data_IF_595933610093
#
_entry.id   IF_595933610093
#
_cell.length_a   1.000
_cell.length_b   1.000
_cell.length_c   1.000
_cell.angle_alpha   90.00
_cell.angle_beta   90.00
_cell.angle_gamma   90.00
#
_symmetry.space_group_name_H-M   'P 1'
#
loop_
_entity.id
_entity.type
_entity.pdbx_description
1 polymer ?
#
# COMPACT_ATOMS: atom_id res chain seq x y z
N UNK A 1 15.44 -12.30 -17.82
CA UNK A 1 13.46 -11.80 -17.37
C UNK A 1 13.12 -13.01 -18.60
N UNK A 2 11.68 -13.43 -17.74
CA UNK A 2 10.90 -14.28 -18.39
C UNK A 2 9.79 -12.83 -18.35
N UNK A 3 9.23 -12.82 -20.10
CA UNK A 3 8.40 -12.02 -20.41
C UNK A 3 7.68 -12.37 -20.44
N UNK A 4 6.38 -12.09 -19.68
CA UNK A 4 4.97 -12.60 -19.38
C UNK A 4 4.43 -12.18 -21.45
N UNK A 5 3.75 -13.13 -22.16
CA UNK A 5 2.85 -13.63 -23.25
C UNK A 5 2.21 -12.28 -23.13
N UNK A 6 2.44 -11.10 -24.36
CA UNK A 6 1.30 -10.14 -24.16
C UNK A 6 0.01 -10.95 -24.37
N UNK A 7 -0.82 -11.70 -24.83
CA UNK A 7 -1.63 -12.29 -24.61
C UNK A 7 -2.81 -12.58 -22.86
N UNK A 8 -1.44 -13.01 -22.15
CA UNK A 8 -1.67 -13.31 -20.99
C UNK A 8 -1.93 -11.93 -20.31
N UNK A 9 -1.18 -11.08 -20.50
CA UNK A 9 -1.41 -9.67 -19.71
C UNK A 9 -2.46 -9.25 -20.30
N UNK A 10 -3.20 -9.30 -21.02
CA UNK A 10 -4.25 -8.79 -21.43
C UNK A 10 -5.66 -9.37 -21.12
N UNK A 11 -5.95 -11.11 -21.20
CA UNK A 11 -6.55 -11.40 -20.24
C UNK A 11 -6.72 -11.04 -18.73
N UNK A 12 -5.50 -11.15 -18.30
CA UNK A 12 -5.51 -10.65 -16.78
C UNK A 12 -5.71 -9.33 -16.30
N UNK A 13 -5.87 -8.20 -17.49
CA UNK A 13 -6.48 -6.97 -17.47
C UNK A 13 -7.79 -6.58 -17.54
N UNK A 14 -8.19 -7.98 -18.56
CA UNK A 14 -10.36 -8.31 -18.72
C UNK A 14 -10.79 -8.11 -17.23
N UNK A 15 -10.13 -9.00 -16.55
CA UNK A 15 -10.11 -9.85 -15.24
C UNK A 15 -10.21 -8.86 -14.22
N UNK A 16 -9.07 -8.03 -13.62
CA UNK A 16 -8.29 -6.93 -12.85
C UNK A 16 -9.92 -6.45 -12.41
N UNK A 17 -10.90 -6.07 -13.24
CA UNK A 17 -12.12 -4.73 -12.87
C UNK A 17 -12.65 -5.41 -12.00
N UNK A 18 -12.96 -6.84 -12.01
CA UNK A 18 -13.79 -7.81 -11.28
C UNK A 18 -13.16 -8.14 -10.14
N UNK A 19 -11.80 -8.37 -9.94
CA UNK A 19 -11.09 -8.57 -8.96
C UNK A 19 -11.05 -7.86 -7.68
N UNK A 20 -10.92 -6.28 -8.54
CA UNK A 20 -10.88 -5.06 -7.32
C UNK A 20 -11.87 -5.36 -6.80
N UNK A 21 -13.37 -5.56 -7.34
CA UNK A 21 -14.49 -5.50 -6.47
C UNK A 21 -14.70 -6.66 -5.23
N UNK A 22 -13.66 -7.60 -5.55
CA UNK A 22 -14.23 -8.49 -4.22
C UNK A 22 -13.23 -7.83 -3.31
N UNK A 23 -11.80 -6.69 -3.04
CA UNK A 23 -11.31 -6.05 -2.06
C UNK A 23 -12.47 -5.44 -1.32
N UNK A 24 -13.62 -5.50 -1.79
CA UNK A 24 -14.54 -4.86 -0.92
C UNK A 24 -15.01 -4.93 0.43
N UNK A 25 -14.88 -4.30 1.39
CA UNK A 25 -15.62 -5.42 2.54
C UNK A 25 -16.13 -4.88 3.11
N UNK A 26 -17.44 -3.80 2.48
CA UNK A 26 -18.45 -3.03 3.02
C UNK A 26 -19.61 -4.23 3.15
N UNK A 27 -19.85 -4.81 3.26
CA UNK A 27 -20.73 -5.98 2.98
C UNK A 27 -20.36 -6.87 3.48
N UNK A 28 -19.34 -7.36 4.14
CA UNK A 28 -18.48 -8.54 4.79
C UNK A 28 -19.06 -8.48 6.44
N UNK A 29 -20.21 -9.03 7.25
CA UNK A 29 -19.66 -9.41 8.90
C UNK A 29 -18.90 -9.78 9.34
N UNK A 30 -18.45 -10.74 8.80
CA UNK A 30 -17.44 -11.99 9.33
C UNK A 30 -16.65 -11.15 10.67
N UNK A 31 -16.47 -11.75 11.57
CA UNK A 31 -15.59 -12.03 12.68
C UNK A 31 -14.64 -13.22 12.32
N UNK A 32 -12.86 -12.62 12.57
CA UNK A 32 -12.15 -13.99 12.98
C UNK A 32 -11.70 -13.10 14.56
N UNK A 33 -11.93 -14.09 15.55
CA UNK A 33 -11.11 -14.38 16.66
C UNK A 33 -9.94 -14.21 16.47
N UNK A 34 -8.56 -13.49 17.02
CA UNK A 34 -7.09 -13.63 17.24
C UNK A 34 -6.51 -13.13 18.92
N UNK A 35 -5.56 -13.77 18.95
CA UNK A 35 -4.68 -13.48 19.93
C UNK A 35 -4.88 -12.35 20.21
N UNK A 36 -4.58 -10.69 19.68
CA UNK A 36 -5.37 -9.39 20.66
C UNK A 36 -6.63 -8.86 20.44
N UNK A 37 -7.27 -9.60 19.88
CA UNK A 37 -9.33 -9.43 19.70
C UNK A 37 -9.59 -10.23 18.34
N UNK A 38 -10.42 -9.38 17.90
CA UNK A 38 -11.45 -9.97 16.27
C UNK A 38 -10.60 -8.62 15.44
N UNK A 39 -10.58 -9.27 14.00
CA UNK A 39 -10.79 -8.94 12.65
C UNK A 39 -12.11 -9.03 11.98
N UNK A 40 -12.61 -7.61 11.69
CA UNK A 40 -14.20 -8.13 11.38
C UNK A 40 -14.33 -6.76 10.38
N UNK A 41 -14.57 -6.55 8.97
CA UNK A 41 -14.34 -8.56 8.31
C UNK A 41 -12.52 -8.94 8.22
N UNK A 42 -12.54 -10.10 8.01
CA UNK A 42 -10.58 -10.55 7.85
C UNK A 42 -10.95 -10.13 6.64
N UNK A 43 -9.66 -10.30 6.19
CA UNK A 43 -9.08 -9.32 4.95
C UNK A 43 -9.46 -11.23 4.38
N UNK A 44 -8.83 -12.68 4.25
CA UNK A 44 -8.92 -13.82 3.99
C UNK A 44 -8.00 -13.72 2.70
N UNK A 45 -7.59 -15.50 2.33
CA UNK A 45 -6.54 -15.23 1.36
C UNK A 45 -7.12 -14.89 -0.16
N UNK A 46 -8.31 -14.84 -0.48
CA UNK A 46 -8.60 -14.74 -1.68
C UNK A 46 -8.15 -13.05 -1.94
N UNK A 47 -8.66 -12.62 -1.09
CA UNK A 47 -8.41 -10.71 -1.49
C UNK A 47 -6.94 -10.39 -0.68
N UNK A 48 -6.07 -11.02 -0.21
CA UNK A 48 -4.84 -11.38 -0.10
C UNK A 48 -3.89 -11.43 -1.29
N UNK A 49 -4.36 -12.69 -1.74
CA UNK A 49 -4.05 -13.35 -3.58
C UNK A 49 -4.50 -12.26 -4.67
N UNK A 50 -5.44 -11.47 -4.41
CA UNK A 50 -5.73 -10.32 -5.07
C UNK A 50 -4.65 -9.49 -5.43
N UNK A 51 -4.17 -8.46 -4.03
CA UNK A 51 -2.90 -8.05 -3.56
C UNK A 51 -1.59 -8.32 -4.24
N UNK A 52 -1.49 -9.44 -3.86
CA UNK A 52 -0.19 -10.24 -4.52
C UNK A 52 -0.45 -10.03 -6.20
N UNK A 53 -1.33 -10.79 -6.76
CA UNK A 53 -1.85 -10.33 -8.07
C UNK A 53 -1.30 -9.40 -8.47
N UNK A 54 -1.93 -8.03 -7.87
CA UNK A 54 -1.61 -6.25 -8.25
C UNK A 54 0.13 -6.33 -8.24
N UNK A 55 0.57 -6.81 -7.14
CA UNK A 55 2.06 -6.48 -6.88
C UNK A 55 2.88 -7.06 -8.03
N UNK A 56 2.32 -8.56 -8.57
CA UNK A 56 3.19 -9.07 -9.56
C UNK A 56 2.79 -8.38 -10.91
N UNK A 57 1.27 -8.34 -11.19
CA UNK A 57 1.14 -7.13 -12.58
C UNK A 57 1.91 -6.57 -12.59
N UNK A 58 2.63 -5.44 -11.75
CA UNK A 58 3.50 -3.96 -11.73
C UNK A 58 4.75 -4.47 -11.78
N UNK A 59 5.25 -5.62 -11.19
CA UNK A 59 6.45 -6.03 -11.05
C UNK A 59 6.94 -6.04 -12.83
N UNK A 60 6.25 -6.63 -13.66
CA UNK A 60 6.26 -7.25 -15.36
C UNK A 60 6.78 -5.83 -15.79
N UNK A 61 5.89 -4.32 -15.43
CA UNK A 61 6.42 -3.20 -16.29
C UNK A 61 5.88 -3.30 -17.35
N UNK A 62 4.10 -3.65 -17.70
CA UNK A 62 3.69 -3.54 -18.76
C UNK A 62 2.91 -1.93 -18.75
N UNK A 63 3.17 -1.69 -20.06
CA UNK A 63 2.64 0.04 -19.81
C UNK A 63 1.07 0.23 -19.52
N UNK A 64 0.83 -1.08 -20.78
CA UNK A 64 -1.04 -1.10 -20.68
C UNK A 64 -1.44 -1.87 -19.17
N UNK A 65 -0.79 -2.16 -18.68
CA UNK A 65 -1.67 -2.69 -17.30
C UNK A 65 -1.31 -1.80 -16.12
N UNK A 66 -0.28 -0.73 -16.04
CA UNK A 66 0.16 0.65 -15.26
C UNK A 66 -1.21 1.60 -15.85
N UNK A 67 -1.29 1.92 -16.95
CA UNK A 67 -2.66 2.43 -17.84
C UNK A 67 -3.94 2.11 -16.95
N UNK A 68 -4.20 0.29 -17.03
CA UNK A 68 -5.64 -0.13 -16.82
C UNK A 68 -5.61 0.02 -15.34
N UNK A 69 -4.68 -0.01 -14.78
CA UNK A 69 -4.65 0.12 -12.96
C UNK A 69 -5.21 1.74 -12.67
N UNK A 70 -4.45 2.75 -13.28
CA UNK A 70 -5.13 4.20 -12.84
C UNK A 70 -6.14 4.35 -13.73
N UNK A 71 -6.54 4.06 -14.58
CA UNK A 71 -7.62 3.94 -15.08
C UNK A 71 -9.40 3.48 -14.14
N UNK A 72 -8.53 2.12 -13.57
CA UNK A 72 -9.78 1.21 -12.29
C UNK A 72 -9.22 1.74 -11.33
N UNK A 73 -8.63 2.96 -10.66
CA UNK A 73 -8.34 3.37 -9.53
C UNK A 73 -7.98 2.58 -8.58
N UNK A 74 -7.39 1.78 -8.82
CA UNK A 74 -6.44 0.14 -8.67
C UNK A 74 -5.76 0.24 -7.57
N UNK A 75 -4.63 1.38 -7.44
CA UNK A 75 -3.80 1.41 -7.04
C UNK A 75 -4.05 1.08 -5.05
N UNK A 76 -3.23 0.48 -4.27
CA UNK A 76 -3.29 -0.29 -3.21
C UNK A 76 -3.54 0.76 -2.74
N UNK A 77 -4.98 0.58 -1.94
CA UNK A 77 -5.64 1.29 -0.72
C UNK A 77 -4.28 1.49 0.26
N UNK A 78 -3.46 2.35 0.86
CA UNK A 78 -2.78 2.23 1.82
C UNK A 78 -3.44 2.59 2.94
N UNK A 79 -4.67 3.18 2.61
CA UNK A 79 -6.09 2.50 4.06
C UNK A 79 -6.06 1.77 4.39
N UNK A 80 -5.68 0.34 3.84
CA UNK A 80 -5.60 -1.17 3.91
C UNK A 80 -4.51 -1.86 4.88
N UNK A 81 -3.38 -0.92 4.98
CA UNK A 81 -2.58 -1.30 5.56
C UNK A 81 -2.77 -0.52 7.38
N UNK A 82 -3.41 0.31 7.50
CA UNK A 82 -4.18 0.66 8.50
C UNK A 82 -4.89 0.25 9.09
N UNK A 83 -5.90 -0.52 8.66
CA UNK A 83 -7.20 -1.27 8.71
C UNK A 83 -6.76 -2.87 9.44
N UNK A 84 -5.74 -3.20 8.49
CA UNK A 84 -5.34 -4.30 8.96
C UNK A 84 -3.38 -4.15 9.45
N UNK A 85 -3.12 -3.50 10.32
CA UNK A 85 -2.18 -3.27 11.23
C UNK A 85 -1.00 -4.29 11.47
N UNK A 86 -1.26 -5.85 11.82
CA UNK A 86 -0.75 -7.34 12.06
C UNK A 86 -0.33 -7.48 10.68
N UNK A 87 -0.75 -7.29 9.45
CA UNK A 87 -0.99 -8.34 8.41
C UNK A 87 0.45 -8.12 7.56
N UNK A 88 1.32 -8.77 7.78
CA UNK A 88 2.91 -8.31 7.45
C UNK A 88 2.87 -8.70 5.88
N UNK A 89 1.76 -10.02 5.30
CA UNK A 89 1.89 -10.42 3.98
C UNK A 89 1.44 -9.19 3.06
N UNK A 90 -0.30 -8.37 3.92
CA UNK A 90 -0.54 -7.61 3.07
C UNK A 90 0.77 -6.20 2.84
N UNK A 91 1.18 -5.68 3.75
CA UNK A 91 1.91 -5.00 4.10
C UNK A 91 3.52 -4.89 3.41
N UNK A 92 3.92 -6.50 3.08
CA UNK A 92 4.71 -6.95 1.79
C UNK A 92 4.27 -6.45 0.74
N UNK A 93 3.02 -6.79 0.32
CA UNK A 93 2.72 -6.75 -1.10
C UNK A 93 1.97 -4.80 -1.49
N UNK A 94 1.97 -4.04 -0.25
CA UNK A 94 1.55 -3.12 -0.28
C UNK A 94 2.49 -2.43 -0.69
N UNK A 95 4.25 -2.45 0.05
CA UNK A 95 5.09 -2.51 0.17
C UNK A 95 5.89 -2.42 -1.75
N UNK A 96 5.53 -3.66 -2.14
CA UNK A 96 6.14 -3.50 -3.11
C UNK A 96 5.53 -3.39 -4.32
N UNK A 97 4.45 -3.16 -4.35
CA UNK A 97 3.43 -2.42 -5.27
C UNK A 97 3.71 -0.94 -5.10
N UNK A 98 3.66 0.07 -4.16
CA UNK A 98 4.54 1.27 -3.88
C UNK A 98 6.03 0.93 -4.68
N UNK A 99 6.66 0.57 -4.21
CA UNK A 99 8.23 0.86 -4.72
C UNK A 99 8.20 -0.20 -6.78
N UNK A 100 7.30 -0.34 -6.87
CA UNK A 100 7.25 -0.77 -7.83
C UNK A 100 6.76 0.18 -9.21
N UNK A 101 5.87 1.06 -8.51
CA UNK A 101 5.53 2.32 -9.32
C UNK A 101 5.96 3.81 -8.83
N UNK A 102 7.17 3.87 -8.23
CA UNK A 102 7.82 4.66 -7.97
C UNK A 102 9.25 4.70 -8.88
N UNK A 103 9.79 3.28 -9.11
CA UNK A 103 10.87 2.77 -9.75
C UNK A 103 10.48 2.57 -11.50
N UNK A 104 8.57 3.01 -12.04
CA UNK A 104 8.33 2.44 -13.31
C UNK A 104 8.74 3.86 -13.55
N UNK A 105 8.60 3.87 -15.50
CA UNK A 105 9.48 4.99 -16.15
C UNK A 105 7.98 5.36 -16.87
N UNK A 106 6.99 5.11 -16.70
CA UNK A 106 5.57 5.64 -16.75
C UNK A 106 5.33 7.11 -15.23
N UNK A 107 5.59 8.24 -16.35
CA UNK A 107 5.30 9.56 -15.41
C UNK A 107 4.56 9.45 -14.71
N UNK A 108 3.01 9.27 -15.65
CA UNK A 108 1.36 8.77 -15.33
C UNK A 108 1.23 8.22 -14.21
N UNK A 109 2.27 7.24 -13.89
CA UNK A 109 1.87 5.85 -13.13
C UNK A 109 2.69 6.82 -11.48
N UNK A 110 3.37 7.36 -11.91
CA UNK A 110 4.48 8.08 -10.73
C UNK A 110 3.62 9.12 -10.35
N UNK A 111 3.14 10.00 -11.13
CA UNK A 111 2.24 10.97 -10.80
C UNK A 111 0.96 10.86 -10.09
N UNK A 112 -0.14 9.91 -10.45
CA UNK A 112 -0.86 9.40 -10.04
C UNK A 112 -0.62 8.81 -8.51
N UNK A 113 -0.07 8.35 -8.19
CA UNK A 113 0.89 7.52 -6.83
C UNK A 113 1.45 8.75 -6.16
N UNK A 114 1.77 9.88 -6.23
CA UNK A 114 2.13 10.79 -5.63
C UNK A 114 1.50 11.94 -5.27
N UNK A 115 0.19 12.43 -6.28
CA UNK A 115 -0.58 13.09 -5.93
C UNK A 115 -2.24 12.54 -5.67
N UNK A 116 -2.56 11.66 -6.60
CA UNK A 116 -4.23 11.32 -6.43
C UNK A 116 -4.15 9.98 -5.54
N UNK A 117 -3.08 9.61 -5.41
CA UNK A 117 -3.14 8.48 -4.34
C UNK A 117 -2.83 9.02 -3.05
N UNK A 118 -1.53 10.49 -3.00
CA UNK A 118 -1.46 11.20 -1.78
C UNK A 118 -1.05 10.25 -1.23
N UNK A 119 0.23 9.51 -1.26
CA UNK A 119 0.90 8.50 -0.85
C UNK A 119 2.06 8.89 0.45
N UNK A 120 2.35 10.07 0.16
CA UNK A 120 3.49 11.04 0.47
C UNK A 120 2.48 11.36 2.37
N UNK A 121 1.03 12.08 2.21
CA UNK A 121 0.34 12.49 3.22
C UNK A 121 0.40 10.92 3.97
N UNK A 122 -0.09 10.21 3.60
CA UNK A 122 -0.61 9.09 4.31
C UNK A 122 0.42 8.25 5.27
N UNK A 123 1.89 8.58 4.37
CA UNK A 123 2.76 7.94 5.10
C UNK A 123 3.47 9.14 6.34
N UNK A 124 2.92 10.03 6.51
CA UNK A 124 3.03 11.28 7.50
C UNK A 124 1.72 11.25 8.32
N UNK A 125 1.16 10.81 7.67
CA UNK A 125 -0.29 10.35 9.08
C UNK A 125 0.06 9.12 9.95
N UNK A 126 0.43 8.07 9.58
CA UNK A 126 0.84 6.79 10.03
C UNK A 126 2.13 7.15 10.77
N UNK A 127 2.56 7.84 10.71
CA UNK A 127 4.07 8.17 11.50
C UNK A 127 3.46 8.84 12.80
N UNK A 128 2.95 10.01 12.69
CA UNK A 128 1.44 10.62 13.92
C UNK A 128 0.82 9.57 14.64
N UNK A 129 0.21 8.65 13.76
CA UNK A 129 -0.07 7.69 14.97
C UNK A 129 0.35 6.43 14.97
N UNK A 130 2.10 6.07 15.23
CA UNK A 130 2.28 4.86 15.72
C UNK A 130 1.90 4.14 16.84
N UNK A 131 0.83 4.42 16.98
CA UNK A 131 0.06 3.94 18.34
C UNK A 131 -1.05 3.74 17.89
N UNK A 132 -1.06 2.59 18.13
CA UNK A 132 -2.68 2.02 17.70
C UNK A 132 -3.86 2.55 19.08
N UNK A 133 -3.89 3.76 19.01
CA UNK A 133 -5.54 4.78 19.40
C UNK A 133 -6.30 3.79 18.79
N UNK A 134 -7.39 3.92 19.15
CA UNK A 134 -8.75 3.25 18.86
C UNK A 134 -9.15 4.00 17.88
N UNK A 135 -8.65 4.03 16.41
CA UNK A 135 -9.51 4.66 15.54
C UNK A 135 -10.99 3.69 15.10
N UNK A 136 -12.11 4.29 14.76
CA UNK A 136 -13.05 3.51 14.60
C UNK A 136 -13.25 3.13 13.16
N UNK A 137 -12.20 3.03 12.16
CA UNK A 137 -11.66 2.62 10.76
C UNK A 137 -11.14 1.79 10.65
N UNK A 138 -10.32 1.38 12.09
CA UNK A 138 -9.66 0.14 12.07
C UNK A 138 -10.32 -1.33 12.47
N UNK A 139 -10.27 -1.97 11.06
CA UNK A 139 -10.98 -3.46 11.49
C UNK A 139 -10.22 -4.86 12.60
N UNK A 140 -9.30 -3.96 12.97
CA UNK A 140 -8.63 -4.85 14.73
C UNK A 140 -9.41 -3.97 15.36
N UNK A 141 -10.16 -5.01 16.35
CA UNK A 141 -10.84 -4.83 17.72
C UNK A 141 -9.94 -5.32 18.59
N UNK A 142 -9.36 -4.35 19.31
CA UNK A 142 -8.60 -5.11 20.55
C UNK A 142 -9.11 -5.60 21.60
N UNK A 143 -9.20 -6.74 22.38
CA UNK A 143 -9.37 -7.33 23.60
C UNK A 143 -9.55 -6.62 24.46
N UNK A 144 -10.78 -6.82 25.50
CA UNK A 144 -10.63 -5.19 26.68
C UNK A 144 -9.12 -5.48 27.58
N UNK A 145 -8.90 -4.86 27.91
CA UNK A 145 -7.55 -4.68 28.89
C UNK A 145 -6.05 -4.91 28.16
N UNK A 146 -6.18 -5.19 26.86
CA UNK A 146 -4.76 -5.55 26.29
C UNK A 146 -4.21 -4.16 25.71
N UNK A 147 -2.77 -3.99 26.03
CA UNK A 147 -2.34 -3.47 25.47
C UNK A 147 -1.94 -2.99 23.77
N UNK A 148 -1.63 -2.12 23.09
CA UNK A 148 -1.44 -2.62 21.87
C UNK A 148 -0.30 -2.85 21.14
N UNK A 149 -0.64 -4.18 20.13
CA UNK A 149 0.78 -4.51 19.92
C UNK A 149 1.58 -3.53 19.27
N UNK A 150 2.89 -3.52 18.84
CA UNK A 150 3.84 -2.75 18.02
C UNK A 150 3.22 -3.14 16.65
N UNK A 151 3.09 -2.05 15.88
CA UNK A 151 2.19 -2.19 14.14
C UNK A 151 3.28 -2.57 13.25
N UNK A 152 2.95 -3.45 12.86
CA UNK A 152 3.62 -4.09 12.02
C UNK A 152 4.03 -3.59 10.54
N UNK A 153 3.57 -2.57 10.42
CA UNK A 153 3.65 -1.55 9.28
C UNK A 153 4.95 -0.70 8.95
N UNK A 154 5.45 -0.09 10.30
CA UNK A 154 6.41 0.76 10.45
C UNK A 154 7.80 0.34 9.79
N UNK A 155 8.32 -1.24 9.93
CA UNK A 155 9.30 -1.36 9.02
C UNK A 155 9.13 -0.98 7.91
N UNK A 156 8.02 -1.57 7.07
CA UNK A 156 7.61 -0.89 5.69
C UNK A 156 7.55 0.57 5.49
N UNK A 157 6.88 0.97 5.93
CA UNK A 157 6.65 2.68 5.79
C UNK A 157 8.25 3.32 5.48
N UNK A 158 9.17 2.49 6.84
CA UNK A 158 10.77 3.30 6.76
C UNK A 158 11.83 3.05 5.41
N UNK A 159 11.19 1.63 4.89
CA UNK A 159 11.67 1.41 3.31
C UNK A 159 11.12 1.99 2.15
N UNK A 160 10.13 2.59 2.77
CA UNK A 160 9.44 3.15 1.82
C UNK A 160 9.83 4.62 1.39
N UNK A 161 9.92 5.11 2.30
CA UNK A 161 10.61 6.27 2.91
C UNK A 161 11.73 6.44 2.31
N UNK A 162 12.75 5.99 2.91
CA UNK A 162 14.17 5.72 2.42
C UNK A 162 14.42 5.67 0.94
N UNK A 163 13.36 4.81 0.24
CA UNK A 163 13.23 4.57 -1.26
C UNK A 163 12.78 6.23 -1.39
N UNK A 164 12.01 6.64 -1.42
CA UNK A 164 11.42 7.79 -1.86
C UNK A 164 12.55 8.79 -2.07
N UNK A 165 13.14 9.15 -1.04
CA UNK A 165 14.17 10.14 -0.49
C UNK A 165 15.27 9.58 -1.53
N UNK A 166 16.14 8.13 -1.54
CA UNK A 166 17.04 8.09 -2.86
C UNK A 166 16.48 8.67 -3.80
N UNK A 167 15.01 8.32 -4.42
CA UNK A 167 14.72 8.58 -5.76
C UNK A 167 14.57 10.40 -5.84
N UNK A 168 14.04 11.23 -5.07
CA UNK A 168 13.99 12.32 -5.05
C UNK A 168 15.76 13.04 -5.13
N UNK A 169 17.01 12.55 -4.76
CA UNK A 169 18.09 12.83 -5.46
C UNK A 169 18.34 12.58 -6.68
N UNK A 170 17.51 11.71 -7.56
CA UNK A 170 17.90 11.56 -9.07
C UNK A 170 16.81 12.19 -9.86
N UNK A 171 15.33 11.99 -9.17
CA UNK A 171 14.09 12.39 -10.19
C UNK A 171 13.56 13.79 -9.38
N UNK A 172 13.58 15.26 -10.08
CA UNK A 172 13.09 16.74 -10.05
C UNK A 172 11.96 16.46 -9.71
N UNK A 173 11.30 15.62 -9.83
CA UNK A 173 9.77 15.34 -9.63
C UNK A 173 9.27 15.03 -8.86
N UNK A 174 9.74 14.10 -8.55
CA UNK A 174 9.92 13.35 -7.09
C UNK A 174 10.16 14.17 -6.08
N UNK A 175 11.42 14.88 -6.05
CA UNK A 175 12.14 15.86 -5.25
C UNK A 175 11.00 16.99 -4.74
N UNK A 176 10.48 17.40 -5.90
CA UNK A 176 9.61 18.46 -5.74
C UNK A 176 8.31 18.58 -4.64
N UNK A 177 7.78 17.08 -4.68
CA UNK A 177 6.47 16.28 -4.08
C UNK A 177 7.73 16.36 -2.40
N UNK A 178 9.07 15.78 -2.68
CA UNK A 178 9.40 15.74 -1.45
C UNK A 178 9.48 17.41 -0.27
N UNK A 179 9.84 17.63 -1.05
CA UNK A 179 10.43 19.33 -0.39
C UNK A 179 8.92 19.98 0.00
N UNK A 180 7.60 19.55 -1.04
CA UNK A 180 6.31 20.46 -0.58
C UNK A 180 6.42 20.19 0.61
N UNK A 181 6.27 18.71 1.23
CA UNK A 181 5.55 17.64 1.86
C UNK A 181 6.54 18.33 3.46
N UNK A 182 7.88 19.03 3.43
CA UNK A 182 8.76 18.53 3.87
C UNK A 182 9.21 17.59 4.38
N UNK A 183 9.21 16.41 3.94
CA UNK A 183 8.99 15.36 3.75
C UNK A 183 10.55 14.57 4.43
N UNK A 184 11.52 14.92 3.87
CA UNK A 184 13.27 14.46 4.06
C UNK A 184 13.60 14.83 5.49
N UNK A 185 13.34 16.03 6.12
CA UNK A 185 13.09 16.93 7.47
C UNK A 185 12.89 15.60 8.21
N UNK A 186 11.55 15.21 7.95
CA UNK A 186 10.77 14.57 9.50
C UNK A 186 11.15 13.38 9.61
N UNK A 187 11.68 12.08 8.70
CA UNK A 187 12.28 10.76 8.48
C UNK A 187 14.13 11.32 8.98
N UNK A 188 14.64 12.42 8.31
CA UNK A 188 16.23 12.28 9.11
C UNK A 188 15.83 12.89 10.62
N UNK A 189 14.87 13.55 11.24
CA UNK A 189 15.38 13.41 12.46
C UNK A 189 14.82 12.53 13.32
N UNK A 190 13.97 11.36 12.79
CA UNK A 190 13.33 10.09 13.31
C UNK A 190 13.95 8.79 13.48
N UNK A 191 15.28 8.41 12.54
CA UNK A 191 15.37 7.00 12.34
C UNK A 191 17.32 7.66 12.00
N UNK A 192 17.83 8.47 12.15
CA UNK A 192 19.40 8.24 12.66
C UNK A 192 19.65 8.50 13.68
N UNK A 193 19.42 7.29 14.58
CA UNK A 193 20.02 7.08 15.91
C UNK A 193 20.53 5.73 16.07
#
# INVERSE_FOLDING_TARGET
MISAKPETVEGMLESLGQLLKLLDVSSSELALLTTYGKLQPPLGKHRLKIVEFISVLLTIGSEAAEKELIRLGAMPDFNSVHRYPCNNFLHHHVENIILSCLESKNVQLVDHLLSECNILGKILEAEKNCTLTSDPNMLTVSAEGRAPPRIGNIGHLTRISNKLVQLGNSNGEIQAYLQVLNFSKIFHYTYDH
#
